data_IF_892087359197
#
_entry.id   IF_892087359197
#
_cell.length_a   1.000
_cell.length_b   1.000
_cell.length_c   1.000
_cell.angle_alpha   90.00
_cell.angle_beta   90.00
_cell.angle_gamma   90.00
#
_symmetry.space_group_name_H-M   'P 1'
#
loop_
_entity.id
_entity.type
_entity.pdbx_description
1 polymer ?
#
# COMPACT_ATOMS: atom_id res chain seq x y z
N UNK A 1 -17.76 -15.15 -8.76
CA UNK A 1 -17.07 -13.57 -8.81
C UNK A 1 -15.73 -13.82 -7.94
N UNK A 2 -15.20 -13.10 -8.58
CA UNK A 2 -13.58 -12.80 -8.23
C UNK A 2 -13.06 -12.08 -7.50
N UNK A 3 -12.80 -11.86 -6.04
CA UNK A 3 -12.40 -10.75 -5.89
C UNK A 3 -10.72 -10.58 -5.54
N UNK A 4 -10.80 -9.40 -6.34
CA UNK A 4 -9.08 -9.00 -6.14
C UNK A 4 -8.53 -8.38 -5.04
N UNK A 5 -7.16 -8.61 -3.97
CA UNK A 5 -6.61 -8.18 -2.81
C UNK A 5 -5.20 -7.79 -3.61
N UNK A 6 -5.39 -5.82 -3.37
CA UNK A 6 -4.09 -5.75 -4.10
C UNK A 6 -3.44 -3.96 -2.85
N UNK A 7 -2.13 -3.92 -3.42
CA UNK A 7 -1.21 -2.99 -2.32
C UNK A 7 -0.47 -1.68 -2.96
N UNK A 8 -0.77 -0.95 -3.23
CA UNK A 8 -0.43 0.50 -3.22
C UNK A 8 0.85 1.71 -2.76
N UNK A 9 1.10 1.92 -3.36
CA UNK A 9 2.59 2.19 -2.08
C UNK A 9 3.30 1.91 -1.43
N UNK A 10 3.98 0.25 -1.30
CA UNK A 10 4.70 -0.53 -0.88
C UNK A 10 5.91 0.18 -0.90
N UNK A 11 6.44 0.75 -2.27
CA UNK A 11 7.88 0.91 -2.98
C UNK A 11 8.03 2.80 -2.05
N UNK A 12 6.75 3.47 -1.92
CA UNK A 12 6.92 4.99 -1.72
C UNK A 12 7.18 5.45 -0.28
N UNK A 13 8.60 6.43 -0.60
CA UNK A 13 8.82 6.96 0.56
C UNK A 13 8.15 7.69 1.25
N UNK A 14 7.06 8.12 0.60
CA UNK A 14 6.13 9.09 1.22
C UNK A 14 5.23 8.51 1.34
N UNK A 15 3.93 8.73 2.56
CA UNK A 15 2.70 8.31 3.06
C UNK A 15 2.66 6.53 3.17
N UNK A 16 1.68 6.14 3.66
CA UNK A 16 1.39 4.97 4.06
C UNK A 16 1.37 4.04 2.81
N UNK A 17 0.37 2.85 3.05
CA UNK A 17 0.26 2.01 2.03
C UNK A 17 -1.25 1.90 1.38
N UNK A 18 -1.41 1.91 0.29
CA UNK A 18 -3.04 1.52 -0.05
C UNK A 18 -3.06 0.03 -0.01
N UNK A 19 -4.47 -0.40 0.63
CA UNK A 19 -4.62 -1.54 0.28
C UNK A 19 -6.45 -2.13 -0.38
N UNK A 20 -6.30 -2.05 -1.27
CA UNK A 20 -7.60 -2.04 -2.17
C UNK A 20 -8.39 -3.56 -1.99
N UNK A 21 -9.73 -3.72 -1.92
CA UNK A 21 -10.30 -5.05 -2.31
C UNK A 21 -11.28 -4.86 -3.09
N UNK A 22 -11.59 -5.33 -4.49
CA UNK A 22 -12.63 -5.15 -5.53
C UNK A 22 -12.93 -6.30 -6.29
N UNK A 23 -14.30 -6.50 -6.38
CA UNK A 23 -14.86 -7.21 -7.16
C UNK A 23 -14.93 -7.15 -8.33
N UNK A 24 -14.45 -8.12 -9.00
CA UNK A 24 -13.87 -7.94 -10.41
C UNK A 24 -14.79 -7.46 -11.44
N UNK A 25 -16.01 -8.17 -11.49
CA UNK A 25 -17.19 -8.41 -12.28
C UNK A 25 -18.33 -7.13 -11.89
N UNK A 26 -18.20 -6.46 -10.65
CA UNK A 26 -19.40 -5.67 -10.43
C UNK A 26 -18.14 -4.17 -10.33
N UNK A 27 -17.27 -4.44 -10.38
CA UNK A 27 -16.23 -2.74 -9.11
C UNK A 27 -16.66 -2.14 -8.05
N UNK A 28 -17.49 -2.92 -7.46
CA UNK A 28 -17.49 -2.93 -5.95
C UNK A 28 -16.22 -2.62 -4.82
N UNK A 29 -15.96 -2.03 -4.39
CA UNK A 29 -14.66 -1.99 -4.02
C UNK A 29 -14.52 -1.51 -2.50
N UNK A 30 -13.71 -1.67 -1.37
CA UNK A 30 -13.26 -1.00 -0.49
C UNK A 30 -11.49 -0.73 -0.64
N UNK A 31 -11.44 0.38 -0.77
CA UNK A 31 -10.08 0.95 -0.19
C UNK A 31 -9.96 1.97 1.51
N UNK A 32 -8.29 1.25 1.27
CA UNK A 32 -7.74 2.28 2.73
C UNK A 32 -6.79 2.34 3.07
N UNK A 33 -5.80 3.09 3.60
CA UNK A 33 -4.52 3.30 4.08
C UNK A 33 -3.93 2.64 5.18
N UNK A 34 -3.02 2.29 4.91
CA UNK A 34 -1.92 1.42 6.08
C UNK A 34 -1.69 2.69 6.53
N UNK A 35 -1.58 3.09 7.92
CA UNK A 35 -1.21 4.33 8.40
C UNK A 35 0.08 4.75 8.18
N UNK A 36 0.75 5.86 8.09
CA UNK A 36 2.23 6.11 8.14
C UNK A 36 2.79 6.07 9.40
N UNK A 37 2.00 5.48 10.48
CA UNK A 37 2.88 5.23 11.89
C UNK A 37 3.13 4.03 12.09
N UNK A 38 2.35 2.87 11.21
CA UNK A 38 2.92 1.91 10.56
C UNK A 38 4.23 1.48 10.54
N UNK A 39 4.82 2.83 9.47
CA UNK A 39 5.72 2.51 8.62
C UNK A 39 7.38 3.52 9.27
N UNK A 40 6.80 3.77 10.89
CA UNK A 40 8.13 4.50 11.95
C UNK A 40 9.00 3.40 12.39
N UNK A 41 9.73 3.75 13.12
CA UNK A 41 11.29 2.96 13.47
C UNK A 41 10.67 1.48 14.14
N UNK A 42 9.90 1.41 15.36
CA UNK A 42 9.48 0.74 15.98
C UNK A 42 8.15 -0.24 15.74
N UNK A 43 7.54 0.37 14.69
CA UNK A 43 6.00 -0.14 14.68
C UNK A 43 6.46 -1.13 12.82
N UNK A 44 7.55 -0.16 12.29
CA UNK A 44 7.87 -1.22 10.99
C UNK A 44 9.13 -2.39 11.50
N UNK A 45 9.57 -2.13 12.82
CA UNK A 45 10.58 -3.30 12.86
C UNK A 45 9.75 -4.57 13.67
N UNK A 46 8.51 -4.23 14.47
CA UNK A 46 7.23 -5.05 14.68
C UNK A 46 6.33 -5.44 13.40
N UNK A 47 6.72 -5.13 12.27
CA UNK A 47 6.01 -5.33 11.08
C UNK A 47 4.67 -5.03 11.58
N UNK A 48 4.05 -4.31 12.01
CA UNK A 48 2.42 -4.28 12.53
C UNK A 48 1.47 -4.02 11.38
N UNK A 49 2.53 -3.25 10.02
CA UNK A 49 1.44 -3.11 8.66
C UNK A 49 1.01 -4.53 8.11
N UNK A 50 1.47 -5.26 8.79
CA UNK A 50 0.60 -6.54 8.30
C UNK A 50 -0.91 -6.84 8.92
N UNK A 51 -0.63 -6.74 10.34
CA UNK A 51 -1.77 -6.66 10.60
C UNK A 51 -2.78 -5.65 10.26
N UNK A 52 -2.42 -4.26 9.67
CA UNK A 52 -3.30 -3.38 9.57
C UNK A 52 -3.61 -3.68 7.93
N UNK A 53 -3.01 -4.34 6.80
CA UNK A 53 -3.10 -4.73 5.78
C UNK A 53 -4.47 -5.55 5.93
N UNK A 54 -4.49 -6.75 7.06
CA UNK A 54 -5.72 -7.61 7.02
C UNK A 54 -6.53 -6.95 7.94
N UNK A 55 -6.31 -6.46 8.57
CA UNK A 55 -7.90 -5.43 9.56
C UNK A 55 -8.41 -4.57 7.72
N UNK A 56 -7.57 -4.36 7.16
CA UNK A 56 -8.56 -3.20 6.07
C UNK A 56 -8.98 -4.52 5.08
N UNK A 57 -8.58 -5.38 4.65
CA UNK A 57 -9.36 -6.38 4.20
C UNK A 57 -10.36 -7.12 4.85
N UNK A 58 -10.44 -7.57 6.00
CA UNK A 58 -11.31 -7.81 6.76
C UNK A 58 -12.91 -6.76 6.65
N UNK A 59 -12.30 -5.53 6.96
CA UNK A 59 -13.86 -4.31 6.66
C UNK A 59 -14.02 -4.49 5.10
N UNK A 60 -13.18 -4.72 4.24
CA UNK A 60 -13.13 -4.92 2.86
C UNK A 60 -14.39 -5.87 3.00
N UNK A 61 -13.87 -6.90 3.35
CA UNK A 61 -14.89 -8.51 3.08
C UNK A 61 -16.41 -7.91 3.70
N UNK A 62 -16.30 -7.06 4.96
CA UNK A 62 -17.70 -6.89 5.49
C UNK A 62 -18.36 -5.85 4.71
N UNK A 63 -17.60 -5.05 4.00
CA UNK A 63 -18.54 -4.23 3.60
C UNK A 63 -18.96 -4.61 1.83
N UNK A 64 -18.17 -5.25 1.46
CA UNK A 64 -18.64 -6.13 0.36
C UNK A 64 -19.77 -7.16 0.58
N UNK A 65 -19.26 -7.59 1.47
CA UNK A 65 -20.61 -9.08 1.86
C UNK A 65 -19.69 -10.26 1.49
N UNK A 66 -18.73 -10.25 1.16
CA UNK A 66 -17.63 -11.29 0.77
C UNK A 66 -18.58 -12.83 1.17
N UNK A 67 -18.76 -13.18 0.09
CA UNK A 67 -19.09 -15.08 0.49
C UNK A 67 -18.43 -16.10 0.09
N UNK A 68 -17.64 -17.59 0.72
CA UNK A 68 -16.91 -18.32 1.17
C UNK A 68 -16.79 -18.87 -0.14
N UNK A 69 -17.95 -19.10 -1.35
CA UNK A 69 -17.97 -19.80 -2.45
C UNK A 69 -17.32 -18.63 -3.73
N UNK A 70 -16.87 -17.41 -3.23
CA UNK A 70 -16.20 -16.68 -4.36
C UNK A 70 -14.71 -16.63 -4.09
N UNK A 71 -14.27 -16.63 -5.45
CA UNK A 71 -12.75 -17.01 -5.44
C UNK A 71 -11.77 -15.66 -5.10
N UNK A 72 -10.85 -16.21 -4.63
CA UNK A 72 -10.15 -14.74 -4.26
C UNK A 72 -8.51 -14.60 -5.01
N UNK A 73 -8.18 -13.84 -5.26
CA UNK A 73 -7.08 -13.22 -6.04
C UNK A 73 -6.49 -12.46 -5.11
N UNK A 74 -5.26 -12.58 -4.87
CA UNK A 74 -4.34 -11.37 -4.06
C UNK A 74 -2.94 -11.69 -4.41
N UNK A 75 -2.50 -10.29 -4.00
CA UNK A 75 -1.16 -10.07 -4.24
C UNK A 75 -0.12 -11.10 -4.09
N UNK A 76 0.99 -11.34 -4.62
CA UNK A 76 2.32 -11.75 -4.09
C UNK A 76 3.48 -11.36 -3.03
N UNK A 77 3.03 -9.49 -2.86
CA UNK A 77 3.14 -8.45 -2.20
C UNK A 77 3.74 -9.40 -0.53
N UNK A 78 4.84 -9.21 0.03
CA UNK A 78 4.91 -9.73 1.21
C UNK A 78 4.15 -8.88 2.50
N UNK A 79 3.31 -7.64 1.82
CA UNK A 79 2.51 -7.04 2.51
C UNK A 79 1.22 -8.03 3.58
N UNK A 80 1.01 -8.56 2.23
CA UNK A 80 -0.37 -9.48 2.41
C UNK A 80 -0.04 -10.87 2.92
N UNK A 81 0.92 -10.95 3.76
CA UNK A 81 1.08 -12.92 4.23
C UNK A 81 0.04 -12.80 5.45
N UNK A 82 -0.29 -11.35 6.74
CA UNK A 82 -1.17 -12.16 7.40
C UNK A 82 -2.72 -12.04 6.96
N UNK A 83 -2.66 -11.28 5.49
CA UNK A 83 -3.93 -11.70 5.06
C UNK A 83 -4.02 -13.12 5.01
N UNK A 84 -3.28 -13.68 3.92
CA UNK A 84 -3.32 -14.86 3.41
C UNK A 84 -3.27 -15.81 4.41
N UNK A 85 -2.55 -15.51 5.66
CA UNK A 85 -3.03 -16.91 6.95
C UNK A 85 -4.29 -16.62 7.60
N UNK A 86 -4.59 -15.64 7.45
CA UNK A 86 -6.01 -15.14 7.83
C UNK A 86 -6.90 -16.00 6.84
N UNK A 87 -7.26 -15.20 5.13
CA UNK A 87 -7.77 -16.41 4.50
C UNK A 87 -7.83 -18.20 4.73
N UNK A 88 -6.75 -18.09 4.80
CA UNK A 88 -6.13 -19.86 4.64
C UNK A 88 -7.43 -20.03 6.20
N UNK A 89 -7.68 -19.61 7.28
CA UNK A 89 -7.50 -20.22 9.11
C UNK A 89 -8.97 -19.78 8.43
N UNK A 90 -9.65 -18.76 7.96
CA UNK A 90 -11.51 -18.73 7.86
C UNK A 90 -11.79 -19.74 6.57
N UNK A 91 -10.76 -20.39 5.89
CA UNK A 91 -11.40 -21.40 4.73
C UNK A 91 -11.81 -21.00 3.46
N UNK A 92 -10.93 -19.55 3.48
CA UNK A 92 -11.74 -19.00 2.25
C UNK A 92 -10.44 -19.53 1.17
N UNK A 93 -10.93 -20.17 -0.29
CA UNK A 93 -10.34 -20.26 -1.23
C UNK A 93 -9.81 -19.51 -1.91
N UNK A 94 -8.18 -19.12 -2.34
CA UNK A 94 -7.72 -17.85 -2.89
C UNK A 94 -6.02 -18.82 -3.43
N UNK A 95 -5.93 -18.14 -4.25
CA UNK A 95 -4.45 -17.23 -5.33
C UNK A 95 -4.52 -16.46 -4.76
N UNK A 96 -2.74 -17.05 -4.69
CA UNK A 96 -1.99 -15.60 -4.48
C UNK A 96 -0.84 -15.70 -6.17
N UNK A 97 -0.99 -14.34 -6.12
CA UNK A 97 -1.26 -14.16 -7.85
C UNK A 97 -0.39 -12.59 -7.76
N UNK A 98 -0.17 -12.43 -9.33
CA UNK A 98 0.32 -10.94 -9.76
C UNK A 98 -1.00 -10.39 -10.35
N UNK A 99 -1.29 -9.50 -9.30
CA UNK A 99 -2.80 -8.62 -9.34
C UNK A 99 -2.98 -7.61 -10.93
N UNK A 100 -3.48 -7.49 -11.71
CA UNK A 100 -3.33 -6.75 -13.16
C UNK A 100 -5.05 -6.08 -13.49
N UNK A 101 -5.22 -5.18 -14.10
CA UNK A 101 -6.36 -4.59 -14.50
C UNK A 101 -6.74 -3.94 -13.42
N UNK A 102 -8.55 -4.28 -13.16
CA UNK A 102 -9.27 -2.83 -12.75
C UNK A 102 -8.53 -2.91 -11.19
N UNK A 103 -8.69 -3.55 -10.39
CA UNK A 103 -7.98 -3.64 -8.92
C UNK A 103 -6.55 -2.20 -8.71
N UNK A 104 -6.05 -2.93 -9.37
CA UNK A 104 -4.15 -2.20 -10.13
C UNK A 104 -4.63 -0.72 -10.22
N UNK A 105 -5.74 -0.65 -11.38
CA UNK A 105 -5.66 0.54 -11.83
C UNK A 105 -6.45 1.46 -10.94
N UNK A 106 -7.61 1.29 -10.16
CA UNK A 106 -8.33 1.86 -9.41
C UNK A 106 -7.44 2.24 -7.51
N UNK A 107 -6.52 0.79 -7.29
CA UNK A 107 -5.43 0.94 -6.50
C UNK A 107 -4.43 2.61 -7.13
N UNK A 108 -3.71 2.44 -8.04
CA UNK A 108 -3.22 3.33 -8.23
C UNK A 108 -3.47 4.81 -8.36
N UNK A 109 -5.00 5.15 -9.22
CA UNK A 109 -5.73 6.25 -9.14
C UNK A 109 -6.05 6.53 -7.71
N UNK A 110 -6.01 6.14 -6.69
CA UNK A 110 -7.10 6.49 -5.32
C UNK A 110 -5.38 6.91 -4.39
N UNK A 111 -4.09 6.28 -4.83
CA UNK A 111 -2.75 6.22 -4.23
C UNK A 111 -2.71 7.73 -4.44
N UNK A 112 -2.63 7.99 -5.77
CA UNK A 112 -1.86 9.00 -6.30
C UNK A 112 -3.07 10.54 -5.45
N UNK A 113 -4.59 10.24 -5.47
CA UNK A 113 -5.18 11.19 -4.62
C UNK A 113 -4.90 11.08 -3.45
N UNK A 114 -4.49 10.47 -2.73
CA UNK A 114 -3.70 10.14 -1.25
C UNK A 114 -2.53 11.14 -0.91
N UNK A 115 -1.92 10.79 -2.02
CA UNK A 115 -0.35 11.45 -2.52
C UNK A 115 -0.88 12.91 -2.66
N UNK A 116 -1.30 13.63 -2.99
CA UNK A 116 -1.65 15.15 -3.64
C UNK A 116 -2.18 15.53 -2.03
N UNK A 117 -3.47 14.61 -1.20
CA UNK A 117 -4.25 14.64 -0.10
C UNK A 117 -2.65 14.92 0.77
N UNK A 118 -1.66 14.31 1.06
CA UNK A 118 -0.69 15.00 1.49
C UNK A 118 0.46 16.27 1.26
N UNK A 119 0.06 16.75 0.10
CA UNK A 119 0.28 18.20 -0.35
C UNK A 119 1.71 17.42 -1.18
N UNK A 120 1.61 16.52 -2.04
CA UNK A 120 2.55 15.83 -3.03
C UNK A 120 1.90 16.52 -4.40
N UNK A 121 2.64 17.68 -5.20
CA UNK A 121 2.10 18.25 -6.63
C UNK A 121 2.45 16.94 -7.12
N UNK A 122 1.60 17.20 -8.17
CA UNK A 122 1.46 16.06 -9.46
C UNK A 122 1.99 14.80 -9.58
N UNK A 123 1.33 13.70 -8.43
CA UNK A 123 3.07 12.90 -8.25
C UNK A 123 2.65 11.92 -9.40
N UNK A 124 3.49 11.63 -9.78
CA UNK A 124 3.66 10.69 -11.33
C UNK A 124 2.92 8.97 -11.22
N UNK A 125 2.48 8.67 -12.42
CA UNK A 125 2.15 7.20 -12.31
C UNK A 125 2.62 6.51 -11.38
N UNK A 126 1.78 5.23 -10.38
CA UNK A 126 2.38 5.11 -9.68
C UNK A 126 2.52 3.45 -10.45
N UNK A 127 3.22 3.35 -11.25
CA UNK A 127 3.59 2.47 -12.71
C UNK A 127 4.87 1.59 -12.07
N UNK A 128 4.37 0.29 -12.07
CA UNK A 128 5.38 -0.58 -11.54
C UNK A 128 6.02 -1.68 -12.77
N UNK A 129 5.42 -0.99 -13.59
CA UNK A 129 6.24 -2.23 -14.70
C UNK A 129 7.28 -2.22 -14.89
N UNK A 130 8.48 -1.28 -14.88
CA UNK A 130 10.17 -1.00 -14.55
C UNK A 130 10.47 -0.89 -14.07
N UNK A 131 11.99 -1.26 -13.85
CA UNK A 131 12.87 -0.86 -12.90
C UNK A 131 13.11 0.85 -12.55
N UNK A 132 13.14 1.43 -14.14
CA UNK A 132 12.98 3.17 -14.39
C UNK A 132 12.24 3.98 -13.72
N UNK A 133 10.53 3.42 -13.93
CA UNK A 133 9.79 4.29 -13.46
C UNK A 133 9.82 3.69 -12.14
N UNK A 134 9.88 3.03 -11.44
CA UNK A 134 9.87 2.60 -9.80
C UNK A 134 11.47 3.84 -9.52
N UNK A 135 12.27 3.73 -9.84
CA UNK A 135 13.17 4.79 -9.71
C UNK A 135 12.74 6.26 -9.79
N UNK A 136 12.14 6.63 -10.86
CA UNK A 136 11.29 7.60 -10.91
C UNK A 136 10.36 8.51 -10.04
N UNK A 137 9.75 7.86 -9.80
CA UNK A 137 8.68 7.64 -8.79
C UNK A 137 9.57 8.49 -7.27
N UNK A 138 10.17 7.04 -6.79
CA UNK A 138 11.24 6.95 -5.63
C UNK A 138 11.86 8.28 -5.91
N UNK A 139 12.51 9.22 -6.61
CA UNK A 139 13.75 10.23 -6.56
C UNK A 139 12.00 11.52 -6.40
N UNK A 140 11.06 11.79 -7.32
CA UNK A 140 10.07 12.39 -7.59
C UNK A 140 9.99 12.73 -6.38
N UNK A 141 9.20 12.09 -5.52
CA UNK A 141 8.68 11.74 -3.54
C UNK A 141 10.28 12.48 -2.78
N UNK A 142 11.24 11.81 -3.15
CA UNK A 142 12.44 12.12 -2.71
C UNK A 142 13.16 13.86 -2.75
N UNK A 143 13.11 14.16 -4.07
CA UNK A 143 12.72 15.55 -4.21
C UNK A 143 12.12 16.31 -3.42
N UNK A 144 10.89 16.03 -3.44
CA UNK A 144 9.68 16.99 -2.59
C UNK A 144 10.37 17.03 -1.02
N UNK A 145 10.78 15.42 -0.63
CA UNK A 145 11.13 15.65 0.75
C UNK A 145 12.35 16.54 0.98
N UNK A 146 13.48 16.82 0.27
CA UNK A 146 14.48 17.50 0.08
C UNK A 146 14.47 18.84 0.51
N UNK A 147 13.56 19.64 -0.20
CA UNK A 147 12.87 21.11 -0.20
C UNK A 147 12.38 21.17 1.13
N UNK A 148 11.36 20.50 1.73
CA UNK A 148 11.26 20.75 3.25
C UNK A 148 11.49 19.31 4.16
N UNK A 149 12.57 19.13 4.91
CA UNK A 149 13.08 17.76 5.09
C UNK A 149 12.11 17.63 6.76
N UNK A 150 12.53 19.13 7.48
CA UNK A 150 11.88 19.10 8.74
C UNK A 150 10.36 18.97 8.65
N UNK A 151 9.52 19.76 7.55
CA UNK A 151 8.01 19.66 7.87
C UNK A 151 7.47 18.80 7.02
N UNK A 152 8.76 18.11 6.53
CA UNK A 152 7.64 16.64 5.69
C UNK A 152 8.23 15.03 6.44
N UNK A 153 9.38 15.46 7.08
CA UNK A 153 9.69 14.01 7.72
C UNK A 153 8.50 13.39 8.56
N UNK A 154 7.27 14.10 9.00
CA UNK A 154 6.44 12.98 9.24
C UNK A 154 5.27 12.49 8.21
N UNK A 155 5.59 13.06 7.55
CA UNK A 155 4.62 12.26 5.91
C UNK A 155 6.05 11.07 5.20
N UNK A 156 6.51 10.77 5.67
CA UNK A 156 7.94 9.80 5.48
C UNK A 156 7.30 8.53 6.42
N UNK A 157 7.87 7.14 5.49
CA UNK A 157 8.37 5.95 6.23
C UNK A 157 9.51 5.82 7.15
N UNK A 158 9.57 6.47 8.10
CA UNK A 158 10.66 6.39 8.78
C UNK A 158 11.54 5.33 9.31
N UNK A 159 10.94 4.35 9.18
CA UNK A 159 11.54 3.31 9.71
C UNK A 159 12.65 2.33 8.73
N UNK A 160 12.31 3.34 7.40
CA UNK A 160 13.55 2.60 6.57
C UNK A 160 14.61 2.55 6.45
N UNK A 161 15.58 1.70 6.49
CA UNK A 161 16.92 2.04 6.28
C UNK A 161 17.58 3.25 5.54
N UNK A 162 16.77 3.40 4.17
CA UNK A 162 17.65 4.87 3.42
C UNK A 162 16.67 5.82 4.22
N UNK A 163 15.72 5.93 4.78
CA UNK A 163 15.15 7.23 5.45
C UNK A 163 15.44 7.51 7.06
N UNK A 164 16.09 6.33 7.55
CA UNK A 164 17.33 6.93 8.84
C UNK A 164 17.93 7.44 8.45
N UNK A 165 18.76 6.87 7.90
CA UNK A 165 19.84 7.62 7.24
C UNK A 165 19.92 8.78 6.73
N UNK A 166 19.07 9.31 5.82
CA UNK A 166 18.94 10.34 5.29
C UNK A 166 18.27 11.93 6.24
N UNK A 167 17.66 11.21 7.32
CA UNK A 167 16.90 12.39 8.26
C UNK A 167 18.43 12.13 9.50
N UNK A 168 19.01 11.31 9.42
CA UNK A 168 20.00 11.26 10.45
C UNK A 168 21.37 12.47 10.12
N UNK A 169 21.25 12.42 8.92
CA UNK A 169 22.24 13.32 8.05
C UNK A 169 22.29 14.60 8.24
N UNK A 170 20.88 14.92 8.26
CA UNK A 170 20.22 16.75 8.47
C UNK A 170 20.68 17.25 9.77
N UNK A 171 20.07 16.30 10.46
CA UNK A 171 20.37 16.86 12.11
C UNK A 171 21.72 16.97 12.91
N UNK A 172 23.34 16.92 11.75
CA UNK A 172 23.88 17.36 12.09
C UNK A 172 24.46 18.55 11.67
#
# INVERSE_FOLDING_TARGET
>A
MTIQIDDQGWGTPVGGVGIIVLRKETGEMHYDIISIEDFRVDTFKKKIYLVSARNIVEQGFVKLRIQKDEGIEICSGCIHDKTAEWLKNEGYKFTVTKINGLAQQKGEELFIEYLRGLGVPNPPGIINETVDEYKAQFFYLMDWVREDPNGRKHLCKTGWKYLIKFFKRKNN
#
